data_IF_065102835727
#
_entry.id   IF_065102835727
#
_cell.length_a   1.000
_cell.length_b   1.000
_cell.length_c   1.000
_cell.angle_alpha   90.00
_cell.angle_beta   90.00
_cell.angle_gamma   90.00
#
_symmetry.space_group_name_H-M   'P 1'
#
loop_
_entity.id
_entity.type
_entity.pdbx_description
1 polymer ?
#
# COMPACT_ATOMS: atom_id res chain seq x y z
N UNK A 1 -2.42 -8.29 -19.15
CA UNK A 1 -2.60 -6.78 -18.28
C UNK A 1 -3.38 -6.03 -18.25
N UNK A 2 -4.15 -5.51 -17.76
CA UNK A 2 -4.95 -4.64 -17.39
C UNK A 2 -4.38 -3.03 -17.99
N UNK A 3 -5.25 -2.15 -18.86
CA UNK A 3 -5.05 -1.01 -19.46
C UNK A 3 -4.91 0.11 -18.10
N UNK A 4 -4.16 1.05 -18.26
CA UNK A 4 -4.41 2.10 -17.39
C UNK A 4 -6.07 2.65 -17.19
N UNK A 5 -6.59 2.26 -18.07
CA UNK A 5 -7.92 3.00 -17.80
C UNK A 5 -9.05 1.98 -17.40
N UNK A 6 -8.42 0.48 -17.26
CA UNK A 6 -9.49 -0.04 -16.57
C UNK A 6 -9.18 -0.31 -15.64
N UNK A 7 -7.83 -0.05 -14.82
CA UNK A 7 -7.97 -0.12 -13.49
C UNK A 7 -8.20 1.47 -13.16
N UNK A 8 -8.21 1.77 -13.19
CA UNK A 8 -8.96 3.23 -13.28
C UNK A 8 -10.60 3.58 -12.98
N UNK A 9 -11.05 2.87 -13.89
CA UNK A 9 -12.98 2.33 -13.64
C UNK A 9 -12.73 1.26 -12.76
N UNK A 10 -11.97 0.23 -12.19
CA UNK A 10 -12.15 -0.14 -11.60
C UNK A 10 -11.61 -0.20 -10.16
N UNK A 11 -10.81 0.99 -9.79
CA UNK A 11 -10.84 1.87 -8.40
C UNK A 11 -12.15 2.69 -8.55
N UNK A 12 -12.46 3.37 -9.39
CA UNK A 12 -13.42 3.91 -9.56
C UNK A 12 -14.89 3.35 -8.56
N UNK A 13 -15.55 2.46 -9.02
CA UNK A 13 -16.20 1.24 -8.56
C UNK A 13 -15.57 0.70 -7.45
N UNK A 14 -14.75 0.67 -6.54
CA UNK A 14 -14.60 0.70 -5.55
C UNK A 14 -14.53 1.49 -4.56
N UNK A 15 -14.29 2.91 -5.01
CA UNK A 15 -14.18 4.18 -3.73
C UNK A 15 -16.15 4.40 -4.08
N UNK A 16 -16.68 3.97 -4.66
CA UNK A 16 -18.17 4.05 -4.68
C UNK A 16 -18.87 3.41 -3.88
N UNK A 17 -18.08 2.01 -3.44
CA UNK A 17 -18.64 1.39 -3.08
C UNK A 17 -18.32 1.42 -1.03
N UNK A 18 -17.21 2.02 -1.00
CA UNK A 18 -16.72 2.32 0.37
C UNK A 18 -16.48 4.12 0.34
N UNK A 19 -17.66 3.88 1.33
CA UNK A 19 -18.20 5.75 1.57
C UNK A 19 -16.71 5.98 2.20
N UNK A 20 -16.16 5.81 3.16
CA UNK A 20 -14.97 6.26 4.01
C UNK A 20 -13.74 6.46 3.31
N UNK A 21 -13.95 5.98 2.04
CA UNK A 21 -12.83 5.82 1.53
C UNK A 21 -11.69 6.98 1.77
N UNK A 22 -10.41 7.13 2.61
CA UNK A 22 -9.81 8.24 3.12
C UNK A 22 -9.13 8.35 1.84
N UNK A 23 -8.89 9.76 1.62
CA UNK A 23 -8.53 10.58 1.17
C UNK A 23 -7.53 11.20 1.43
N UNK A 24 -6.36 11.46 1.22
CA UNK A 24 -4.85 12.15 1.80
C UNK A 24 -4.36 13.20 0.60
N UNK A 25 -4.59 14.64 1.75
CA UNK A 25 -4.28 15.48 0.98
C UNK A 25 -2.63 15.44 0.15
N UNK A 26 -2.41 15.81 -0.98
CA UNK A 26 -1.09 15.48 -1.51
C UNK A 26 -0.61 14.13 -1.91
N UNK A 27 -1.63 12.72 -1.57
CA UNK A 27 -1.46 11.26 -2.06
C UNK A 27 -2.08 10.99 -2.44
N UNK A 28 -3.15 11.58 -3.09
CA UNK A 28 -4.49 11.06 -4.00
C UNK A 28 -5.70 9.69 -3.03
N UNK A 29 -5.87 8.84 -3.43
CA UNK A 29 -6.79 8.08 -2.68
C UNK A 29 -6.61 6.87 -2.77
N UNK A 30 -7.34 6.40 -1.17
CA UNK A 30 -6.56 4.93 -1.02
C UNK A 30 -8.40 4.14 -0.70
N UNK A 31 -8.26 2.95 -1.35
CA UNK A 31 -9.26 1.92 -0.99
C UNK A 31 -8.41 0.61 0.01
N UNK A 32 -8.72 0.63 0.99
CA UNK A 32 -7.72 -0.06 2.12
C UNK A 32 -8.58 -1.93 2.02
N UNK A 33 -8.13 -2.58 1.92
CA UNK A 33 -8.47 -4.45 2.07
C UNK A 33 -8.78 -4.61 3.39
N UNK A 34 -7.99 -4.20 4.21
CA UNK A 34 -7.58 -4.86 5.16
C UNK A 34 -7.24 -3.25 6.35
N UNK A 35 -7.92 -3.93 7.26
CA UNK A 35 -8.01 -2.74 8.62
C UNK A 35 -6.53 -2.22 9.05
N UNK A 36 -6.35 -0.45 9.52
CA UNK A 36 -5.74 -0.58 10.17
C UNK A 36 -5.69 -0.81 11.78
N UNK A 37 -4.29 -0.68 12.22
CA UNK A 37 -4.33 -0.83 13.60
C UNK A 37 -4.99 0.60 14.57
N UNK A 38 -5.17 1.76 14.18
CA UNK A 38 -5.85 2.93 14.68
C UNK A 38 -7.46 2.77 14.30
N UNK A 39 -7.98 1.61 13.44
CA UNK A 39 -9.53 2.12 13.16
C UNK A 39 -10.18 1.33 14.50
N UNK A 40 -10.11 1.35 15.68
CA UNK A 40 -10.57 1.21 16.92
C UNK A 40 -11.97 0.79 16.29
N UNK A 41 -13.01 1.25 16.17
CA UNK A 41 -14.55 1.05 15.71
C UNK A 41 -15.10 -0.35 14.62
N UNK A 42 -14.10 0.02 13.30
CA UNK A 42 -13.56 -1.22 12.17
C UNK A 42 -13.21 -1.93 13.27
N UNK A 43 -12.11 -2.36 13.81
CA UNK A 43 -11.69 -3.78 14.33
C UNK A 43 -12.47 -3.74 15.61
N UNK A 44 -13.01 -3.08 16.53
CA UNK A 44 -14.14 -3.63 17.06
C UNK A 44 -15.53 -4.61 16.62
N UNK A 45 -15.98 -4.29 15.69
CA UNK A 45 -17.16 -4.85 14.61
C UNK A 45 -16.48 -6.01 13.83
N UNK A 46 -14.82 -6.55 13.80
CA UNK A 46 -14.58 -7.34 13.25
C UNK A 46 -14.32 -7.88 14.37
N UNK A 47 -13.96 -7.73 15.12
CA UNK A 47 -13.43 -8.50 16.68
C UNK A 47 -12.09 -9.03 16.57
N UNK A 48 -11.32 -7.73 15.98
CA UNK A 48 -10.20 -7.98 16.17
C UNK A 48 -9.53 -6.69 16.76
N UNK A 49 -8.02 -7.44 17.19
CA UNK A 49 -7.33 -6.40 18.32
C UNK A 49 -6.16 -5.61 17.05
N UNK A 50 -5.80 -4.59 17.29
CA UNK A 50 -4.92 -3.54 16.91
C UNK A 50 -3.26 -4.54 16.78
N UNK A 51 -3.11 -5.43 17.89
CA UNK A 51 -1.83 -6.39 17.39
C UNK A 51 -2.15 -7.35 16.18
N UNK A 52 -3.24 -7.60 15.83
CA UNK A 52 -3.43 -8.44 14.93
C UNK A 52 -3.54 -7.60 13.09
N UNK A 53 -3.08 -6.27 13.33
CA UNK A 53 -2.71 -5.76 11.62
C UNK A 53 -1.44 -5.20 11.45
N UNK A 54 -0.62 -6.13 11.46
CA UNK A 54 0.94 -6.74 11.29
C UNK A 54 0.68 -6.30 9.61
N UNK A 55 -0.28 -6.37 8.72
CA UNK A 55 -0.15 -6.02 7.21
C UNK A 55 -1.26 -5.38 6.32
N UNK A 56 -1.46 -4.48 5.98
CA UNK A 56 -2.27 -3.74 5.04
C UNK A 56 -2.11 -3.89 3.63
N UNK A 57 -2.93 -4.29 2.95
CA UNK A 57 -3.37 -4.03 1.38
C UNK A 57 -4.38 -2.86 1.35
N UNK A 58 -3.96 -2.29 -0.14
CA UNK A 58 -4.68 -1.21 -0.26
C UNK A 58 -4.34 -0.73 -1.91
N UNK A 59 -5.56 -0.16 -2.54
CA UNK A 59 -5.18 0.24 -3.94
C UNK A 59 -5.48 1.50 -3.87
N UNK A 60 -4.58 2.20 -4.37
CA UNK A 60 -3.75 3.46 -4.64
C UNK A 60 -3.75 4.09 -5.82
N UNK A 61 -4.75 5.42 -6.05
CA UNK A 61 -4.63 6.04 -7.09
C UNK A 61 -3.58 7.32 -6.77
N UNK A 62 -3.16 7.46 -7.59
CA UNK A 62 -1.27 8.57 -7.43
C UNK A 62 -1.34 8.90 -9.21
N UNK A 63 -0.75 10.21 -9.35
CA UNK A 63 -0.68 10.46 -10.64
C UNK A 63 -1.28 10.17 -11.77
N UNK A 64 -2.62 9.80 -11.79
CA UNK A 64 -3.42 9.42 -12.82
C UNK A 64 -3.42 7.75 -13.37
N UNK A 65 -2.83 6.85 -12.31
CA UNK A 65 -2.68 5.62 -12.36
C UNK A 65 -2.71 5.26 -10.60
N UNK A 66 -3.16 3.25 -10.83
CA UNK A 66 -3.82 2.60 -9.56
C UNK A 66 -2.86 1.79 -9.55
N UNK A 67 -2.07 1.62 -8.44
CA UNK A 67 -1.20 0.70 -7.60
C UNK A 67 -1.77 0.34 -7.14
N UNK A 68 -1.52 -1.69 -6.85
CA UNK A 68 -1.67 -2.07 -5.55
C UNK A 68 -0.62 -1.95 -4.78
N UNK A 69 -0.63 -2.03 -3.56
CA UNK A 69 0.35 -1.50 -2.21
C UNK A 69 0.40 -2.73 -1.63
N UNK A 70 1.43 -3.35 -1.00
CA UNK A 70 1.28 -4.38 0.31
C UNK A 70 1.98 -3.85 1.19
N UNK A 71 1.31 -3.60 2.10
CA UNK A 71 2.55 -2.99 3.57
C UNK A 71 2.57 -4.09 4.45
N UNK A 72 3.59 -4.42 5.37
CA UNK A 72 4.10 -5.23 6.20
C UNK A 72 4.83 -5.01 7.06
N UNK A 73 4.20 -5.59 8.19
CA UNK A 73 5.74 -5.24 9.65
C UNK A 73 6.77 -6.52 9.07
N UNK A 74 7.84 -6.51 9.61
CA UNK A 74 8.75 -7.37 10.15
C UNK A 74 8.50 -8.80 11.14
N UNK A 75 7.07 -8.90 11.44
CA UNK A 75 6.61 -9.75 12.09
C UNK A 75 5.86 -10.35 10.97
N UNK A 76 5.17 -9.64 9.83
CA UNK A 76 4.71 -10.35 8.87
C UNK A 76 5.34 -11.35 7.93
N UNK A 77 6.87 -10.93 7.88
CA UNK A 77 8.09 -11.26 7.44
C UNK A 77 9.17 -11.06 8.15
N UNK A 78 9.19 -12.19 8.89
CA UNK A 78 10.41 -11.96 9.34
C UNK A 78 12.29 -11.99 8.85
N UNK A 79 12.02 -12.73 7.88
CA UNK A 79 12.95 -13.10 6.73
C UNK A 79 13.00 -12.42 5.60
N UNK A 80 12.86 -11.12 5.71
CA UNK A 80 12.88 -10.07 4.62
C UNK A 80 12.97 -8.88 5.66
N UNK A 81 14.53 -7.64 5.10
CA UNK A 81 14.93 -6.70 5.89
C UNK A 81 13.51 -5.68 5.62
N UNK A 82 12.94 -4.45 6.73
CA UNK A 82 12.85 -3.56 6.35
C UNK A 82 13.17 -2.49 5.21
N UNK A 83 12.52 -2.19 3.96
CA UNK A 83 12.31 -1.84 2.91
C UNK A 83 10.98 -1.44 2.16
N UNK A 84 11.59 -0.80 0.76
CA UNK A 84 10.56 -0.61 -0.20
C UNK A 84 10.86 -1.56 -1.19
N UNK A 85 9.96 -2.03 -1.81
CA UNK A 85 10.43 -2.63 -3.00
C UNK A 85 9.35 -2.38 -4.03
N UNK A 86 9.59 -3.25 -4.95
CA UNK A 86 8.28 -3.53 -6.01
C UNK A 86 7.95 -5.08 -6.86
N UNK A 87 7.03 -5.82 -6.69
CA UNK A 87 7.03 -7.39 -6.74
C UNK A 87 6.18 -7.40 -7.91
N UNK A 88 6.72 -8.10 -8.94
CA UNK A 88 6.04 -8.70 -10.39
C UNK A 88 4.99 -9.92 -9.99
N UNK A 89 3.99 -9.98 -10.30
CA UNK A 89 2.74 -10.71 -9.58
C UNK A 89 2.80 -11.90 -11.00
N UNK A 90 2.55 -13.21 -10.95
CA UNK A 90 2.34 -14.16 -11.52
C UNK A 90 1.17 -13.51 -13.06
N UNK A 91 0.72 -12.59 -12.57
CA UNK A 91 -0.56 -12.25 -13.82
C UNK A 91 0.50 -11.35 -14.79
N UNK A 92 1.35 -10.77 -14.48
CA UNK A 92 2.35 -9.90 -14.53
C UNK A 92 2.09 -8.19 -14.40
N UNK A 93 1.22 -8.17 -13.14
CA UNK A 93 0.95 -6.54 -12.29
C UNK A 93 2.06 -6.31 -11.89
N UNK A 94 2.34 -5.25 -11.51
CA UNK A 94 3.51 -4.71 -10.54
C UNK A 94 2.79 -4.29 -9.28
N UNK A 95 2.99 -4.51 -7.82
CA UNK A 95 2.83 -4.28 -6.82
C UNK A 95 3.33 -3.12 -6.03
N UNK A 96 3.60 -2.57 -5.37
CA UNK A 96 4.54 -1.59 -4.40
C UNK A 96 4.42 -2.34 -3.26
N UNK A 97 5.28 -2.82 -2.39
CA UNK A 97 5.44 -3.48 -1.38
C UNK A 97 6.31 -2.83 -0.37
N UNK A 98 5.66 -2.43 0.83
CA UNK A 98 6.45 -1.37 2.12
C UNK A 98 6.52 -2.61 3.20
N UNK A 99 7.89 -3.04 3.81
CA UNK A 99 8.35 -3.80 5.08
C UNK A 99 8.89 -2.74 5.96
N UNK A 100 8.05 -2.27 7.14
CA UNK A 100 8.05 -1.47 8.23
C UNK A 100 8.76 -2.34 9.54
N UNK A 101 9.65 -1.23 9.95
CA UNK A 101 10.01 -2.23 11.61
C UNK A 101 9.17 -1.76 12.42
N UNK A 102 7.82 -1.18 12.46
CA UNK A 102 6.63 -1.08 13.36
C UNK A 102 6.38 -2.34 13.66
N UNK A 103 5.43 -2.44 14.65
CA UNK A 103 4.98 -3.32 15.51
C UNK A 103 3.67 -4.18 14.81
N UNK A 104 2.94 -2.91 14.14
CA UNK A 104 1.40 -2.48 13.14
C UNK A 104 1.48 -2.26 12.61
N UNK A 105 0.57 -1.86 11.67
CA UNK A 105 0.35 -1.02 10.50
C UNK A 105 -0.97 0.01 10.62
N UNK A 106 -0.47 1.30 11.37
CA UNK A 106 -1.62 2.23 11.75
C UNK A 106 -2.13 3.22 10.24
N UNK A 107 -2.67 3.98 10.10
CA UNK A 107 -2.45 5.18 9.27
C UNK A 107 -1.48 5.83 8.78
N UNK A 108 -0.94 5.77 10.01
CA UNK A 108 0.48 6.95 9.80
C UNK A 108 1.63 5.99 9.58
N UNK A 109 1.08 4.86 9.25
CA UNK A 109 2.53 3.89 8.82
C UNK A 109 1.93 3.94 7.36
N UNK A 110 0.72 3.86 7.08
CA UNK A 110 0.45 3.73 5.63
C UNK A 110 0.80 5.48 4.71
N UNK A 111 0.56 6.18 5.31
CA UNK A 111 0.25 7.42 4.74
C UNK A 111 2.47 7.95 4.79
N UNK A 112 3.03 7.11 5.92
CA UNK A 112 4.39 7.36 5.51
C UNK A 112 4.77 6.45 4.23
N UNK A 113 4.41 5.62 4.15
CA UNK A 113 4.97 4.59 2.69
C UNK A 113 4.55 5.02 1.51
N UNK A 114 2.84 5.51 1.46
CA UNK A 114 2.93 6.60 0.60
C UNK A 114 3.58 7.55 0.05
N UNK A 115 3.89 8.43 0.75
CA UNK A 115 4.90 9.58 0.77
C UNK A 115 6.11 9.03 -0.12
N UNK A 116 6.82 8.09 0.34
CA UNK A 116 7.75 7.35 -0.02
C UNK A 116 7.91 7.07 -2.07
N UNK A 117 6.74 6.00 -1.89
CA UNK A 117 6.24 5.70 -3.01
C UNK A 117 6.43 6.72 -4.37
N UNK A 118 5.74 8.06 -3.25
CA UNK A 118 5.21 9.11 -4.81
C UNK A 118 6.85 9.81 -4.73
N UNK A 119 7.41 9.69 -3.91
CA UNK A 119 8.80 10.39 -4.00
C UNK A 119 9.91 9.84 -4.90
N UNK A 120 9.67 8.36 -5.02
CA UNK A 120 10.47 7.65 -6.00
C UNK A 120 10.06 7.41 -7.04
N UNK A 121 9.43 8.10 -7.68
CA UNK A 121 8.57 8.35 -8.97
C UNK A 121 8.19 7.19 -9.29
N UNK A 122 7.65 5.85 -8.47
CA UNK A 122 7.57 4.54 -8.98
C UNK A 122 6.11 4.61 -10.13
N UNK A 123 6.45 5.12 -11.63
CA UNK A 123 5.36 5.50 -12.08
C UNK A 123 6.03 5.14 -13.43
N UNK A 124 6.41 4.49 -14.26
CA UNK A 124 6.83 3.80 -15.43
C UNK A 124 8.37 2.82 -15.52
N UNK A 125 8.32 1.46 -15.89
CA UNK A 125 9.37 0.96 -16.27
C UNK A 125 10.16 0.27 -15.32
N UNK A 126 10.47 -0.93 -15.59
CA UNK A 126 11.97 -1.76 -15.28
C UNK A 126 11.66 -2.03 -13.74
N UNK A 127 10.79 -3.14 -13.00
CA UNK A 127 10.99 -3.24 -11.78
C UNK A 127 10.77 -4.99 -12.52
N UNK A 128 11.69 -5.71 -12.32
CA UNK A 128 12.03 -7.59 -12.67
C UNK A 128 11.36 -7.83 -11.46
N UNK A 129 11.18 -9.38 -11.69
CA UNK A 129 10.44 -10.33 -10.96
C UNK A 129 11.07 -10.29 -9.69
N UNK A 130 12.64 -9.65 -9.37
CA UNK A 130 12.68 -9.33 -7.58
C UNK A 130 12.38 -8.43 -6.64
N UNK A 131 12.07 -8.42 -5.89
CA UNK A 131 11.93 -7.80 -5.11
C UNK A 131 13.11 -7.11 -4.61
N UNK A 132 13.38 -5.89 -5.39
CA UNK A 132 14.46 -5.16 -5.80
C UNK A 132 14.09 -3.37 -4.24
N UNK A 133 15.13 -3.49 -3.74
CA UNK A 133 14.96 -2.85 -2.49
C UNK A 133 15.12 -0.70 -3.79
N UNK A 134 13.78 -0.09 -3.16
CA UNK A 134 14.07 0.79 -3.53
C UNK A 134 15.20 1.89 -2.54
N UNK A 135 15.72 2.71 -3.72
CA UNK A 135 16.90 3.27 -2.59
C UNK A 135 16.21 4.17 -1.87
N UNK A 136 16.78 4.50 -0.91
CA UNK A 136 17.03 5.09 0.08
C UNK A 136 16.62 6.83 0.22
N UNK A 137 15.51 7.47 -0.20
CA UNK A 137 15.77 8.94 -0.14
C UNK A 137 16.64 9.50 0.55
N UNK A 138 17.41 10.12 0.83
CA UNK A 138 18.72 10.81 1.68
C UNK A 138 17.36 11.50 2.84
N UNK A 139 17.83 11.58 3.42
CA UNK A 139 16.98 12.09 4.71
C UNK A 139 16.71 13.58 4.27
N UNK A 140 15.82 14.40 3.72
CA UNK A 140 15.77 15.58 4.14
C UNK A 140 15.40 15.88 5.91
#
# INVERSE_FOLDING_TARGET
MRTRQQRLADFAERVQMDEDAPAWPGLGRCVTVHPMADEAALLARLGLAPAACVAVDLYWEYAGDVAFVQLATTRYWPDRPPGFYARRSAAGHVNLVAIVPDDVVSSATVERALRRFAAVKIVRSRLGDALAPLPALADE
#
